data_IF_602752732720
#
_entry.id   IF_602752732720
#
_cell.length_a   1.000
_cell.length_b   1.000
_cell.length_c   1.000
_cell.angle_alpha   90.00
_cell.angle_beta   90.00
_cell.angle_gamma   90.00
#
_symmetry.space_group_name_H-M   'P 1'
#
loop_
_entity.id
_entity.type
_entity.pdbx_description
1 polymer ?
#
# COMPACT_ATOMS: atom_id res chain seq x y z
N UNK A 1 -19.05 -19.66 7.65
CA UNK A 1 -17.79 -18.87 8.28
C UNK A 1 -16.74 -19.21 8.10
N UNK A 2 -16.69 -20.53 7.55
CA UNK A 2 -14.90 -20.80 8.00
C UNK A 2 -14.09 -21.16 7.00
N UNK A 3 -14.62 -20.94 5.45
CA UNK A 3 -13.29 -21.10 4.53
C UNK A 3 -12.24 -20.00 4.02
N UNK A 4 -12.61 -18.99 4.54
CA UNK A 4 -11.97 -17.74 4.51
C UNK A 4 -10.69 -17.89 5.41
N UNK A 5 -11.22 -18.00 6.95
CA UNK A 5 -9.80 -18.78 7.35
C UNK A 5 -9.39 -19.98 7.18
N UNK A 6 -9.79 -20.65 6.98
CA UNK A 6 -9.01 -22.47 5.89
C UNK A 6 -8.34 -21.41 4.85
N UNK A 7 -8.33 -20.75 4.04
CA UNK A 7 -8.05 -20.45 2.91
C UNK A 7 -6.58 -19.83 3.19
N UNK A 8 -7.10 -18.95 4.22
CA UNK A 8 -5.81 -17.90 4.88
C UNK A 8 -4.60 -18.48 5.13
N UNK A 9 -5.07 -19.57 5.94
CA UNK A 9 -4.56 -20.64 6.78
C UNK A 9 -3.52 -21.31 6.02
N UNK A 10 -4.01 -22.14 4.83
CA UNK A 10 -3.48 -22.88 4.14
C UNK A 10 -2.21 -21.05 3.18
N UNK A 11 -2.78 -19.79 2.64
CA UNK A 11 -1.83 -18.93 1.81
C UNK A 11 -0.33 -18.92 3.13
N UNK A 12 -0.93 -18.87 4.26
CA UNK A 12 0.16 -18.47 5.09
C UNK A 12 1.06 -19.68 5.07
N UNK A 13 0.82 -20.96 5.49
CA UNK A 13 2.00 -22.12 4.92
C UNK A 13 2.40 -22.59 4.14
N UNK A 14 2.11 -21.58 2.85
CA UNK A 14 2.87 -21.78 1.65
C UNK A 14 3.72 -20.45 2.00
N UNK A 15 4.04 -19.90 2.53
CA UNK A 15 5.08 -18.78 2.85
C UNK A 15 6.32 -19.00 3.37
N UNK A 16 7.46 -19.23 2.73
CA UNK A 16 8.64 -19.85 3.35
C UNK A 16 8.98 -19.30 4.65
N UNK A 17 8.81 -18.02 5.17
CA UNK A 17 8.93 -17.84 6.70
C UNK A 17 8.13 -18.08 7.68
N UNK A 18 6.67 -18.82 7.21
CA UNK A 18 5.95 -18.87 8.06
C UNK A 18 6.46 -20.78 8.72
N UNK A 19 6.13 -20.43 9.71
CA UNK A 19 6.48 -22.03 11.02
C UNK A 19 5.18 -22.63 10.72
N UNK A 20 3.88 -21.75 11.11
CA UNK A 20 2.76 -22.28 11.47
C UNK A 20 1.56 -21.20 10.81
N UNK A 21 0.81 -21.80 10.51
CA UNK A 21 -0.59 -20.92 10.51
C UNK A 21 -1.99 -22.19 10.76
N UNK A 22 -2.81 -21.74 11.89
CA UNK A 22 -3.37 -22.53 12.69
C UNK A 22 -4.78 -21.45 13.13
N UNK A 23 -5.60 -21.80 13.40
CA UNK A 23 -7.59 -21.67 13.94
C UNK A 23 -7.15 -22.02 14.74
N UNK A 24 -6.56 -23.13 15.46
CA UNK A 24 -6.33 -23.25 17.26
C UNK A 24 -5.94 -21.87 18.05
N UNK A 25 -6.34 -21.81 18.90
CA UNK A 25 -6.16 -20.66 20.15
C UNK A 25 -5.02 -20.84 20.70
N UNK A 26 -3.94 -19.50 20.56
CA UNK A 26 -2.50 -19.53 21.39
C UNK A 26 -2.88 -20.43 22.76
N UNK A 27 -2.69 -21.49 22.85
CA UNK A 27 -2.53 -21.70 24.38
C UNK A 27 -1.59 -21.12 25.39
N UNK A 28 -0.51 -20.36 24.97
CA UNK A 28 0.33 -19.64 25.39
C UNK A 28 -0.27 -18.10 25.81
N UNK A 29 -1.61 -18.30 25.79
CA UNK A 29 -1.49 -16.74 26.45
C UNK A 29 -2.56 -16.83 27.04
N UNK A 30 -3.03 -16.50 28.31
CA UNK A 30 -4.02 -16.51 29.56
C UNK A 30 -5.45 -15.70 29.33
N UNK A 31 -4.93 -14.72 28.83
CA UNK A 31 -6.09 -13.78 28.70
C UNK A 31 -6.51 -13.33 27.61
N UNK A 32 -7.17 -13.71 26.68
CA UNK A 32 -7.87 -13.36 25.23
C UNK A 32 -9.13 -12.14 25.23
N UNK A 33 -8.83 -11.26 25.30
CA UNK A 33 -10.08 -10.51 25.06
C UNK A 33 -11.24 -10.72 23.95
N UNK A 34 -10.12 -11.05 22.72
CA UNK A 34 -11.32 -11.51 21.36
C UNK A 34 -10.20 -12.78 20.99
N UNK A 35 -10.80 -13.76 20.21
CA UNK A 35 -9.94 -14.89 19.71
C UNK A 35 -9.61 -14.13 18.45
N UNK A 36 -8.54 -14.80 17.92
CA UNK A 36 -7.87 -14.40 16.90
C UNK A 36 -8.70 -15.37 15.35
N UNK A 37 -8.92 -15.57 14.79
CA UNK A 37 -9.49 -16.25 13.44
C UNK A 37 -7.96 -17.38 13.21
N UNK A 38 -6.99 -16.77 12.73
CA UNK A 38 -5.46 -17.23 13.26
C UNK A 38 -4.40 -16.86 13.38
N UNK A 39 -3.99 -18.00 14.24
CA UNK A 39 -2.83 -17.86 14.67
C UNK A 39 -1.06 -18.17 13.88
N UNK A 40 -0.61 -17.38 13.69
CA UNK A 40 0.37 -17.36 12.74
C UNK A 40 2.09 -17.25 13.81
N UNK A 41 2.53 -18.21 13.07
CA UNK A 41 4.27 -18.04 13.69
C UNK A 41 5.04 -17.84 12.97
N UNK A 42 6.01 -17.72 12.65
CA UNK A 42 7.56 -17.68 11.69
C UNK A 42 8.77 -18.47 12.17
N UNK A 43 9.36 -19.07 11.30
CA UNK A 43 10.81 -19.69 12.18
C UNK A 43 11.58 -18.28 12.64
N UNK A 44 11.35 -17.71 12.82
CA UNK A 44 12.73 -16.24 13.29
C UNK A 44 11.90 -16.33 14.72
N UNK A 45 10.62 -16.67 15.20
CA UNK A 45 10.05 -16.17 16.44
C UNK A 45 9.26 -15.35 16.65
N UNK A 46 8.78 -14.66 15.59
CA UNK A 46 7.65 -14.13 15.61
C UNK A 46 6.34 -14.34 15.61
N UNK A 47 5.17 -14.17 16.14
CA UNK A 47 3.86 -14.65 16.10
C UNK A 47 3.08 -13.21 15.65
N UNK A 48 2.03 -13.77 15.07
CA UNK A 48 0.64 -12.81 14.66
C UNK A 48 -0.64 -13.39 14.73
N UNK A 49 -1.64 -12.25 15.26
CA UNK A 49 -2.90 -12.91 15.16
C UNK A 49 -3.56 -11.91 13.80
N UNK A 50 -4.17 -12.97 12.95
CA UNK A 50 -5.00 -12.38 11.98
C UNK A 50 -6.42 -12.30 12.42
N UNK A 51 -7.28 -10.85 12.39
CA UNK A 51 -8.75 -11.01 12.67
C UNK A 51 -8.95 -10.98 11.40
N UNK A 52 -10.88 -11.48 11.05
CA UNK A 52 -11.17 -11.57 9.78
C UNK A 52 -12.34 -10.12 10.19
N UNK A 53 -12.73 -9.50 9.64
CA UNK A 53 -13.49 -8.24 9.72
C UNK A 53 -14.60 -8.66 9.08
N UNK A 54 -15.74 -9.19 9.56
CA UNK A 54 -17.23 -9.38 8.64
C UNK A 54 -17.84 -8.47 8.94
N UNK A 55 -18.12 -7.78 9.82
CA UNK A 55 -19.34 -6.58 10.58
C UNK A 55 -18.49 -5.79 11.25
N UNK A 56 -18.86 -4.63 11.06
CA UNK A 56 -18.78 -2.96 11.62
C UNK A 56 -18.00 -3.39 12.96
N UNK A 57 -16.71 -3.70 13.70
CA UNK A 57 -16.06 -3.80 14.74
C UNK A 57 -16.24 -2.25 15.77
N UNK A 58 -16.29 -2.57 16.81
CA UNK A 58 -16.19 -1.54 18.03
C UNK A 58 -14.78 -0.68 17.86
N UNK A 59 -14.58 0.07 17.95
CA UNK A 59 -13.48 1.00 18.23
C UNK A 59 -12.76 0.44 18.80
N UNK A 60 -13.61 0.78 20.56
CA UNK A 60 -12.45 -0.24 21.58
C UNK A 60 -12.22 -1.76 21.25
N UNK A 61 -12.67 -2.61 20.72
CA UNK A 61 -12.86 -4.08 20.25
C UNK A 61 -11.19 -3.72 19.61
N UNK A 62 -11.30 -3.24 19.07
CA UNK A 62 -10.26 -3.18 17.73
C UNK A 62 -8.96 -2.72 19.04
N UNK A 63 -8.64 -1.56 19.56
CA UNK A 63 -8.22 -0.76 20.58
C UNK A 63 -7.71 -2.17 21.91
N UNK A 64 -8.58 -2.99 22.43
CA UNK A 64 -8.33 -3.94 23.36
C UNK A 64 -7.31 -5.09 22.61
N UNK A 65 -7.60 -5.21 21.54
CA UNK A 65 -7.32 -6.53 20.46
C UNK A 65 -5.59 -5.95 20.28
N UNK A 66 -5.22 -5.23 19.75
CA UNK A 66 -3.77 -4.27 19.54
C UNK A 66 -3.36 -4.17 21.03
N UNK A 67 -3.67 -3.33 21.87
CA UNK A 67 -2.87 -3.21 22.94
C UNK A 67 -2.65 -4.91 23.91
N UNK A 68 -3.61 -5.91 23.53
CA UNK A 68 -3.38 -7.16 24.40
C UNK A 68 -2.18 -7.78 23.47
N UNK A 69 -2.50 -7.81 22.36
CA UNK A 69 -1.86 -8.27 21.56
C UNK A 69 0.26 -7.94 21.81
N UNK A 70 -0.25 -6.49 21.53
CA UNK A 70 1.54 -5.99 21.74
C UNK A 70 2.26 -5.89 22.83
N UNK A 71 1.27 -5.84 24.13
CA UNK A 71 1.84 -5.80 25.25
C UNK A 71 2.66 -7.61 25.67
N UNK A 72 1.73 -8.88 24.53
CA UNK A 72 2.19 -9.72 24.60
C UNK A 72 3.46 -10.21 23.86
N UNK A 73 4.30 -9.35 23.05
CA UNK A 73 5.13 -8.97 21.85
C UNK A 73 4.22 -9.92 21.04
N UNK A 74 3.09 -10.11 20.11
CA UNK A 74 2.22 -10.25 19.23
C UNK A 74 1.53 -9.34 18.14
N UNK A 75 2.14 -9.77 17.05
CA UNK A 75 1.66 -9.03 15.76
C UNK A 75 -0.26 -9.37 16.03
N UNK A 76 -0.63 -7.94 15.29
CA UNK A 76 -2.23 -7.59 14.94
C UNK A 76 -2.17 -7.18 13.16
N UNK A 77 -2.54 -8.21 12.65
CA UNK A 77 -3.63 -8.29 11.21
C UNK A 77 -4.76 -8.01 11.36
N UNK A 78 -5.17 -7.41 10.93
CA UNK A 78 -6.75 -7.11 10.20
C UNK A 78 -7.10 -6.91 8.65
N UNK A 79 -7.80 -8.01 8.69
CA UNK A 79 -8.34 -8.16 7.07
C UNK A 79 -9.76 -8.20 6.78
N UNK A 80 -10.43 -7.19 6.17
CA UNK A 80 -11.65 -6.82 6.31
C UNK A 80 -12.82 -7.61 4.85
N UNK A 81 -13.69 -8.02 4.87
CA UNK A 81 -14.45 -8.26 4.05
C UNK A 81 -15.05 -7.11 3.50
N UNK A 82 -14.53 -7.43 2.04
CA UNK A 82 -14.72 -6.71 1.32
C UNK A 82 -16.12 -5.76 1.07
N UNK A 83 -17.41 -6.31 1.68
CA UNK A 83 -18.60 -5.30 1.67
C UNK A 83 -18.51 -4.36 2.70
N UNK A 84 -17.33 -4.20 3.81
CA UNK A 84 -17.07 -3.52 4.93
C UNK A 84 -16.22 -2.44 4.00
N UNK A 85 -15.78 -2.50 2.84
CA UNK A 85 -14.79 -1.45 2.23
C UNK A 85 -15.43 -0.63 0.72
N UNK A 86 -15.28 0.63 0.71
CA UNK A 86 -15.68 1.14 -0.43
C UNK A 86 -15.54 0.74 -1.70
N UNK A 87 -16.28 0.62 -2.91
CA UNK A 87 -15.66 0.52 -3.88
C UNK A 87 -14.49 1.23 -4.74
N UNK A 88 -13.98 1.04 -5.52
CA UNK A 88 -13.06 1.11 -6.39
C UNK A 88 -12.90 2.57 -6.95
N UNK A 89 -12.41 3.72 -6.95
CA UNK A 89 -12.82 5.08 -7.50
C UNK A 89 -13.56 5.85 -6.76
N UNK A 90 -13.91 5.32 -5.71
CA UNK A 90 -14.88 6.45 -4.96
C UNK A 90 -14.61 6.99 -3.50
N UNK A 91 -15.06 7.82 -3.69
CA UNK A 91 -14.67 9.03 -2.28
C UNK A 91 -15.91 8.74 -1.56
N UNK A 92 -15.08 8.37 0.25
CA UNK A 92 -16.53 8.65 0.78
C UNK A 92 -16.11 8.81 2.27
N UNK A 93 -17.14 9.29 3.18
CA UNK A 93 -16.58 9.80 4.19
C UNK A 93 -16.43 7.99 4.83
N UNK A 94 -15.03 7.73 5.80
CA UNK A 94 -14.46 7.18 6.80
C UNK A 94 -15.17 7.12 8.02
N UNK A 95 -15.61 5.92 8.58
CA UNK A 95 -16.05 5.86 9.88
C UNK A 95 -14.96 5.56 10.78
N UNK A 96 -15.07 6.04 12.34
CA UNK A 96 -13.64 6.23 13.16
C UNK A 96 -12.84 4.85 13.38
N UNK A 97 -13.69 3.92 13.11
CA UNK A 97 -13.27 2.26 13.26
C UNK A 97 -12.21 2.04 11.99
N UNK A 98 -12.79 2.80 10.76
CA UNK A 98 -12.01 2.26 9.31
C UNK A 98 -10.65 3.15 9.62
N UNK A 99 -11.26 4.72 10.25
CA UNK A 99 -9.35 5.71 10.57
C UNK A 99 -8.72 5.30 11.12
N UNK A 100 -9.44 4.51 12.23
CA UNK A 100 -8.34 3.79 13.20
C UNK A 100 -7.72 2.58 12.74
N UNK A 101 -7.87 1.70 11.97
CA UNK A 101 -6.87 0.82 10.74
C UNK A 101 -6.90 1.41 9.86
N UNK A 102 -6.83 2.49 9.01
CA UNK A 102 -5.99 3.15 8.41
C UNK A 102 -4.44 3.91 8.95
N UNK A 103 -4.53 4.29 10.23
CA UNK A 103 -3.61 4.94 11.26
C UNK A 103 -2.55 3.59 11.33
N UNK A 104 -2.99 2.56 11.49
CA UNK A 104 -1.77 1.42 11.78
C UNK A 104 -0.89 1.19 10.53
N UNK A 105 -1.27 1.44 8.98
CA UNK A 105 -1.18 1.32 8.02
C UNK A 105 -0.37 2.76 7.57
N UNK A 106 -0.32 2.83 6.16
CA UNK A 106 -0.02 4.15 5.24
C UNK A 106 -1.09 4.71 4.33
N UNK A 107 -2.17 4.82 5.42
CA UNK A 107 -3.81 4.89 4.63
C UNK A 107 -4.09 3.66 3.53
N UNK A 108 -3.54 2.39 4.17
CA UNK A 108 -4.39 1.07 3.43
C UNK A 108 -4.97 0.21 4.50
N UNK A 109 -5.87 -0.28 3.87
CA UNK A 109 -6.17 -1.70 4.81
C UNK A 109 -6.37 -2.92 3.65
N UNK A 110 -6.13 -4.58 4.28
CA UNK A 110 -6.12 -5.30 3.40
C UNK A 110 -7.75 -5.97 3.43
N UNK A 111 -8.44 -6.32 2.58
CA UNK A 111 -9.48 -6.98 2.25
C UNK A 111 -9.86 -8.19 1.58
N UNK A 112 -10.67 -9.10 2.22
CA UNK A 112 -10.91 -9.98 1.27
C UNK A 112 -12.19 -10.29 0.61
N UNK A 113 -12.31 -10.66 -0.64
CA UNK A 113 -12.98 -11.10 -1.93
C UNK A 113 -13.65 -12.13 -2.05
N UNK A 114 -14.92 -12.52 -2.30
CA UNK A 114 -15.29 -13.94 -2.48
C UNK A 114 -16.24 -14.01 -3.69
N UNK A 115 -15.49 -14.47 -4.55
CA UNK A 115 -15.92 -14.44 -6.52
C UNK A 115 -16.25 -16.30 -6.83
N UNK A 116 -17.03 -16.36 -7.53
CA UNK A 116 -17.28 -17.36 -8.39
C UNK A 116 -15.78 -17.92 -8.41
N UNK A 117 -14.57 -17.05 -8.86
CA UNK A 117 -13.55 -18.41 -9.56
C UNK A 117 -12.87 -18.50 -8.02
N UNK A 118 -12.99 -18.17 -6.82
CA UNK A 118 -12.38 -18.37 -5.43
C UNK A 118 -12.33 -17.04 -4.81
N UNK A 119 -11.32 -17.41 -3.58
CA UNK A 119 -11.06 -16.42 -2.60
C UNK A 119 -9.82 -14.99 -3.04
N UNK A 120 -9.52 -14.26 -2.95
CA UNK A 120 -8.64 -13.06 -3.30
C UNK A 120 -8.11 -12.19 -2.16
N UNK A 121 -7.20 -11.54 -2.36
CA UNK A 121 -6.83 -10.57 -0.93
C UNK A 121 -6.13 -9.20 -1.87
N UNK A 122 -6.78 -8.28 -1.68
CA UNK A 122 -6.96 -7.24 -2.47
C UNK A 122 -5.98 -5.98 -1.28
N UNK A 123 -5.57 -5.18 -1.77
CA UNK A 123 -5.03 -3.97 -1.00
C UNK A 123 -5.89 -3.10 -1.07
N UNK A 124 -6.61 -1.85 -0.16
CA UNK A 124 -7.65 -0.51 -0.22
C UNK A 124 -6.59 0.26 -0.06
N UNK A 125 -6.69 0.83 -0.53
CA UNK A 125 -5.75 2.24 -0.25
C UNK A 125 -6.39 3.89 -0.11
N UNK A 126 -6.16 5.01 0.66
CA UNK A 126 -7.22 5.66 0.85
C UNK A 126 -6.17 6.74 1.29
N UNK A 127 -6.88 7.67 0.14
CA UNK A 127 -6.11 9.31 0.43
C UNK A 127 -7.18 10.19 0.73
N UNK A 128 -6.60 11.02 1.64
CA UNK A 128 -7.27 12.32 2.18
C UNK A 128 -7.65 13.35 1.41
N UNK A 129 -9.19 13.36 1.40
CA UNK A 129 -9.53 14.83 0.41
C UNK A 129 -9.35 16.22 1.36
N UNK A 130 -9.84 17.43 0.86
CA UNK A 130 -9.75 18.89 1.52
C UNK A 130 -10.85 18.16 2.94
N UNK A 131 -12.03 17.15 2.58
CA UNK A 131 -13.11 17.44 3.53
C UNK A 131 -12.40 16.53 4.36
N UNK A 132 -12.66 16.91 5.82
CA UNK A 132 -12.05 16.21 7.06
C UNK A 132 -12.82 15.00 7.12
N UNK A 133 -12.29 14.15 7.41
CA UNK A 133 -12.92 12.47 7.21
C UNK A 133 -13.48 11.90 5.88
N UNK A 134 -12.90 12.54 4.88
CA UNK A 134 -13.76 11.85 3.52
C UNK A 134 -12.57 11.59 2.61
N UNK A 135 -11.91 10.01 1.81
CA UNK A 135 -11.51 9.45 1.54
C UNK A 135 -11.55 9.13 0.26
N UNK A 136 -10.52 9.83 -0.72
CA UNK A 136 -10.68 8.74 -1.95
C UNK A 136 -9.97 7.39 -1.72
N UNK A 137 -11.23 6.39 -2.30
CA UNK A 137 -10.06 5.28 -2.05
C UNK A 137 -10.00 4.35 -3.60
N UNK A 138 -9.13 3.52 -3.87
CA UNK A 138 -8.60 2.55 -4.59
C UNK A 138 -7.82 1.07 -4.09
N UNK A 139 -8.41 0.48 -5.25
CA UNK A 139 -7.92 -0.60 -5.09
C UNK A 139 -6.55 -1.55 -6.12
N UNK A 140 -5.84 -1.88 -5.24
CA UNK A 140 -4.57 -2.68 -6.46
C UNK A 140 -4.62 -4.00 -6.16
N UNK A 141 -4.70 -4.27 -7.27
CA UNK A 141 -4.93 -5.62 -8.11
C UNK A 141 -4.34 -6.67 -7.05
N UNK A 142 -5.40 -8.11 -7.10
CA UNK A 142 -5.31 -9.64 -6.07
C UNK A 142 -3.55 -9.81 -6.02
N UNK A 143 -3.31 -9.92 -4.69
CA UNK A 143 -1.94 -10.04 -4.65
C UNK A 143 -2.21 -11.93 -3.83
N UNK A 144 -0.84 -12.98 -3.91
CA UNK A 144 -0.65 -13.92 -3.28
C UNK A 144 0.50 -13.09 -2.22
N UNK A 145 -0.13 -13.99 -0.75
CA UNK A 145 1.00 -13.67 0.45
C UNK A 145 2.17 -14.27 0.19
N UNK A 146 3.53 -13.70 0.05
CA UNK A 146 5.04 -14.52 -0.23
C UNK A 146 5.59 -13.69 1.04
N UNK A 147 5.41 -12.89 1.72
CA UNK A 147 6.18 -12.45 2.95
C UNK A 147 5.81 -11.91 3.73
N UNK A 148 5.81 -12.34 5.28
CA UNK A 148 5.50 -11.74 6.27
C UNK A 148 6.52 -11.04 7.19
N UNK A 149 5.54 -10.14 8.02
CA UNK A 149 6.37 -9.22 9.08
C UNK A 149 5.56 -8.95 10.34
N UNK A 150 6.18 -8.48 11.42
CA UNK A 150 5.80 -7.95 12.26
C UNK A 150 6.64 -6.63 12.30
N UNK A 151 6.06 -5.21 12.72
CA UNK A 151 6.36 -4.07 12.67
C UNK A 151 6.01 -3.50 14.17
N UNK A 152 6.79 -2.67 14.87
CA UNK A 152 6.16 -1.88 16.13
C UNK A 152 6.25 -0.29 15.07
N UNK A 153 4.77 0.55 15.19
CA UNK A 153 4.56 1.27 14.78
C UNK A 153 4.04 2.35 15.86
N UNK A 154 4.52 3.32 16.01
CA UNK A 154 4.12 4.61 16.66
C UNK A 154 2.78 5.25 15.99
N UNK A 155 1.54 5.31 16.69
CA UNK A 155 0.62 6.04 15.96
C UNK A 155 0.15 7.09 16.76
N UNK A 156 -0.21 8.42 16.13
CA UNK A 156 -0.72 9.78 16.46
C UNK A 156 -2.13 9.85 15.98
N UNK A 157 -2.38 9.32 14.98
CA UNK A 157 -4.17 9.82 14.32
C UNK A 157 -5.45 8.04 14.88
N UNK A 158 -6.10 8.44 14.44
CA UNK A 158 -7.46 7.16 14.99
C UNK A 158 -6.85 6.82 16.55
N UNK A 159 -6.46 5.92 16.92
CA UNK A 159 -5.90 4.85 17.64
C UNK A 159 -4.49 5.20 17.63
N UNK A 160 -4.07 6.27 19.06
CA UNK A 160 -2.88 6.26 19.53
C UNK A 160 -2.19 5.50 20.21
N UNK A 161 -0.87 5.22 20.38
CA UNK A 161 0.26 4.07 21.07
C UNK A 161 0.90 3.50 20.31
N UNK A 162 1.76 2.38 20.53
CA UNK A 162 2.45 2.01 20.12
C UNK A 162 2.35 0.42 20.36
N UNK A 163 2.15 -0.18 18.96
CA UNK A 163 1.70 -1.20 18.39
C UNK A 163 2.36 -2.00 17.46
N UNK A 164 2.28 -3.47 17.61
CA UNK A 164 2.90 -4.68 16.36
C UNK A 164 2.18 -4.83 15.78
N UNK A 165 2.20 -4.28 14.69
CA UNK A 165 1.48 -4.69 13.24
C UNK A 165 2.45 -5.23 12.38
N UNK A 166 1.50 -6.07 11.93
CA UNK A 166 1.98 -7.49 10.75
C UNK A 166 1.17 -7.27 9.84
N UNK A 167 2.25 -7.64 8.65
CA UNK A 167 1.95 -6.99 7.37
C UNK A 167 2.69 -8.23 6.54
N UNK A 168 1.80 -8.78 5.12
CA UNK A 168 1.27 -9.23 4.13
C UNK A 168 1.93 -9.33 3.13
N UNK A 169 2.03 -8.26 2.47
CA UNK A 169 2.33 -7.46 1.34
C UNK A 169 3.63 -8.09 1.27
N UNK A 170 4.51 -8.36 -0.28
CA UNK A 170 5.58 -8.49 -0.50
C UNK A 170 6.30 -7.22 -0.48
N UNK A 171 7.37 -6.94 -0.32
CA UNK A 171 8.41 -5.57 -0.82
C UNK A 171 8.28 -5.42 -2.53
N UNK A 172 8.22 -6.89 -3.28
CA UNK A 172 8.36 -6.53 -4.88
C UNK A 172 6.34 -5.68 -5.06
N UNK A 173 5.26 -6.40 -4.25
CA UNK A 173 4.40 -6.09 -4.81
C UNK A 173 4.14 -4.34 -4.03
N UNK A 174 5.19 -3.76 -2.88
CA UNK A 174 4.79 -2.40 -2.51
C UNK A 174 5.26 -1.18 -3.68
N UNK A 175 6.69 -2.19 -3.79
CA UNK A 175 7.23 -1.18 -5.32
C UNK A 175 5.90 -0.79 -6.23
N UNK A 176 5.64 -2.09 -6.87
CA UNK A 176 4.30 -1.66 -7.62
C UNK A 176 3.34 -0.83 -7.17
N UNK A 177 3.00 -0.91 -6.00
CA UNK A 177 1.93 0.17 -5.02
C UNK A 177 2.68 1.27 -5.21
N UNK A 178 3.99 1.47 -5.04
CA UNK A 178 4.51 3.17 -4.94
C UNK A 178 4.51 3.68 -6.22
N UNK A 179 4.57 3.06 -7.52
CA UNK A 179 4.69 3.03 -8.81
C UNK A 179 3.55 3.54 -8.97
N UNK A 180 2.18 3.54 -8.31
CA UNK A 180 0.59 3.35 -9.16
C UNK A 180 0.24 4.37 -8.15
N UNK A 181 0.59 4.54 -6.79
CA UNK A 181 0.51 5.98 -6.13
C UNK A 181 1.36 6.81 -6.51
N UNK A 182 2.07 6.78 -7.37
CA UNK A 182 3.34 8.11 -7.86
C UNK A 182 2.58 8.87 -9.16
N UNK A 183 2.17 7.81 -10.07
CA UNK A 183 1.15 7.99 -11.13
C UNK A 183 -0.56 8.31 -10.77
N UNK A 184 -0.65 8.12 -9.49
CA UNK A 184 -2.23 9.18 -9.19
C UNK A 184 -2.04 10.20 -8.71
N UNK A 185 -0.89 10.91 -8.36
CA UNK A 185 -0.78 11.68 -7.44
C UNK A 185 -0.40 12.86 -8.93
N UNK A 186 -0.24 12.77 -10.01
CA UNK A 186 0.21 13.18 -11.41
C UNK A 186 -1.57 13.53 -11.78
N UNK A 187 -2.67 12.78 -11.39
CA UNK A 187 -4.17 12.68 -11.77
C UNK A 187 -5.02 14.19 -11.23
N UNK A 188 -4.42 14.77 -10.68
CA UNK A 188 -5.10 16.02 -10.10
C UNK A 188 -5.14 17.05 -11.46
N UNK A 189 -6.94 16.30 -11.72
CA UNK A 189 -7.84 17.67 -12.60
C UNK A 189 -7.82 18.69 -11.75
N UNK A 190 -7.14 19.96 -12.47
CA UNK A 190 -7.59 20.93 -12.24
C UNK A 190 -8.58 21.41 -13.75
N UNK A 191 -9.03 22.61 -12.82
CA UNK A 191 -10.12 23.17 -13.99
C UNK A 191 -9.86 23.57 -15.87
N UNK A 192 -8.44 23.08 -15.67
CA UNK A 192 -7.83 23.44 -16.96
C UNK A 192 -7.28 22.29 -17.81
N UNK A 193 -7.89 20.81 -16.90
CA UNK A 193 -7.73 19.52 -17.64
C UNK A 193 -8.21 19.17 -18.59
N UNK A 194 -9.66 20.09 -18.97
CA UNK A 194 -10.72 19.82 -19.87
C UNK A 194 -10.79 19.47 -21.40
N UNK A 195 -9.36 19.74 -21.80
CA UNK A 195 -8.83 19.29 -23.18
C UNK A 195 -8.28 17.86 -23.64
N UNK A 196 -8.52 16.98 -23.07
CA UNK A 196 -7.48 15.74 -23.89
C UNK A 196 -8.89 14.79 -24.02
N UNK A 197 -9.20 14.80 -25.13
CA UNK A 197 -10.31 13.44 -25.98
C UNK A 197 -10.23 12.55 -25.27
N UNK A 198 -11.12 11.90 -24.58
CA UNK A 198 -11.05 10.52 -24.27
C UNK A 198 -11.51 9.39 -25.28
N UNK A 199 -11.41 9.98 -26.37
CA UNK A 199 -11.19 8.48 -27.34
C UNK A 199 -9.51 8.03 -27.75
N UNK A 200 -9.00 7.12 -26.87
CA UNK A 200 -8.38 5.77 -26.84
C UNK A 200 -7.91 5.53 -25.44
N UNK A 201 -8.63 4.30 -24.46
CA UNK A 201 -7.83 3.92 -23.34
C UNK A 201 -7.21 2.55 -23.81
N UNK A 202 -6.39 2.27 -23.09
CA UNK A 202 -5.42 1.59 -23.91
C UNK A 202 -5.37 -0.08 -23.97
N UNK A 203 -4.00 -0.35 -25.20
CA UNK A 203 -3.46 -1.81 -25.19
C UNK A 203 -2.12 -1.65 -25.58
N UNK A 204 -1.59 -2.08 -24.18
CA UNK A 204 0.18 -2.28 -23.70
C UNK A 204 0.35 -1.35 -22.63
N UNK A 205 0.73 -1.77 -21.66
CA UNK A 205 1.10 -0.92 -19.80
C UNK A 205 2.57 -0.72 -19.97
N UNK A 206 3.31 -1.05 -21.05
CA UNK A 206 4.85 -1.04 -20.61
C UNK A 206 5.50 0.39 -21.24
N UNK A 207 5.21 0.62 -22.55
CA UNK A 207 5.53 1.18 -23.25
C UNK A 207 4.89 3.09 -23.34
N UNK A 208 3.97 3.35 -22.64
CA UNK A 208 3.65 4.39 -22.37
C UNK A 208 3.92 5.18 -21.06
N UNK A 209 4.44 4.50 -20.16
CA UNK A 209 5.96 4.94 -19.13
C UNK A 209 7.00 5.61 -19.78
N UNK A 210 7.77 4.24 -20.09
CA UNK A 210 9.13 4.97 -20.65
C UNK A 210 8.92 6.24 -21.93
N UNK A 211 7.85 6.67 -21.97
CA UNK A 211 7.36 7.49 -23.48
C UNK A 211 7.50 9.09 -22.37
N UNK A 212 7.09 8.87 -21.48
CA UNK A 212 6.33 10.35 -20.06
C UNK A 212 7.60 10.48 -19.94
N UNK A 213 8.72 9.36 -19.35
CA UNK A 213 10.03 9.44 -18.94
C UNK A 213 10.75 10.12 -19.46
N UNK A 214 11.26 9.46 -21.00
CA UNK A 214 11.86 10.66 -22.03
C UNK A 214 10.94 11.45 -22.41
N UNK A 215 10.09 12.11 -21.68
CA UNK A 215 9.27 13.55 -22.12
C UNK A 215 9.85 14.07 -20.84
N UNK A 216 10.00 13.77 -19.77
CA UNK A 216 10.37 14.41 -18.70
C UNK A 216 11.47 14.94 -18.38
N UNK A 217 12.85 13.88 -19.05
CA UNK A 217 14.21 14.25 -18.86
C UNK A 217 14.31 15.39 -20.05
N UNK A 218 13.38 15.38 -21.00
CA UNK A 218 13.31 16.32 -22.59
C UNK A 218 14.16 15.35 -23.71
N UNK A 219 14.15 14.64 -23.71
CA UNK A 219 14.92 13.57 -24.57
C UNK A 219 14.23 12.91 -25.98
N UNK A 220 14.40 12.65 -27.00
CA UNK A 220 13.76 11.73 -27.88
C UNK A 220 13.31 10.20 -27.23
N UNK A 221 12.55 9.58 -27.60
CA UNK A 221 12.30 8.10 -27.25
C UNK A 221 13.02 7.12 -27.34
N UNK A 222 14.78 7.74 -28.81
CA UNK A 222 15.32 6.73 -29.39
C UNK A 222 16.99 7.33 -28.83
N UNK A 223 16.92 8.40 -27.59
CA UNK A 223 18.17 8.68 -27.04
C UNK A 223 19.27 8.05 -26.87
N UNK A 224 20.10 8.49 -26.82
CA UNK A 224 21.22 7.73 -26.58
C UNK A 224 21.55 7.72 -24.96
N UNK A 225 22.07 6.52 -24.34
CA UNK A 225 22.77 6.46 -22.64
C UNK A 225 23.54 8.44 -22.47
N UNK A 226 24.13 8.56 -23.45
CA UNK A 226 24.92 10.41 -23.51
C UNK A 226 24.08 11.07 -23.10
N UNK A 227 23.04 11.24 -24.66
CA UNK A 227 21.90 12.22 -24.64
C UNK A 227 20.54 12.33 -23.08
N UNK A 228 20.36 11.10 -22.62
CA UNK A 228 19.50 10.99 -21.55
C UNK A 228 20.86 11.28 -20.09
N UNK A 229 21.98 11.48 -19.92
CA UNK A 229 23.02 11.77 -19.05
C UNK A 229 22.88 13.11 -18.90
N UNK A 230 23.34 13.89 -20.46
CA UNK A 230 23.08 15.07 -20.48
C UNK A 230 22.35 16.20 -20.22
N UNK A 231 20.96 15.75 -20.76
CA UNK A 231 19.95 16.14 -20.67
C UNK A 231 19.32 16.14 -18.76
N UNK A 232 19.38 15.12 -18.06
CA UNK A 232 19.15 14.67 -17.09
C UNK A 232 20.22 15.88 -16.16
N UNK A 233 21.27 15.85 -16.32
CA UNK A 233 22.16 16.99 -15.69
C UNK A 233 21.93 18.58 -15.86
N UNK A 234 21.19 18.94 -16.84
CA UNK A 234 21.18 20.32 -17.19
C UNK A 234 19.73 20.63 -17.00
N UNK A 235 18.60 19.57 -16.81
CA UNK A 235 17.75 19.90 -15.98
C UNK A 235 17.18 19.78 -14.27
N UNK A 236 18.65 19.14 -13.56
CA UNK A 236 18.84 18.75 -12.43
C UNK A 236 19.52 20.17 -11.94
N UNK A 237 20.34 20.83 -12.62
CA UNK A 237 20.78 22.13 -12.21
C UNK A 237 19.97 22.87 -12.04
N UNK A 238 18.93 23.07 -13.46
CA UNK A 238 17.65 24.09 -13.08
C UNK A 238 16.30 24.21 -12.35
N UNK A 239 16.64 22.68 -11.75
CA UNK A 239 15.50 22.51 -10.45
C UNK A 239 15.94 22.69 -9.19
N UNK A 240 17.77 22.89 -9.19
CA UNK A 240 18.24 23.03 -7.76
C UNK A 240 18.01 23.96 -6.95
N UNK A 241 17.37 23.56 -5.32
CA UNK A 241 16.86 24.28 -5.16
C UNK A 241 17.77 25.73 -4.27
N UNK A 242 19.39 25.49 -4.55
CA UNK A 242 20.13 26.32 -4.16
C UNK A 242 20.36 27.58 -5.75
N UNK A 243 20.10 27.03 -7.00
CA UNK A 243 20.17 27.91 -7.97
C UNK A 243 18.67 28.28 -8.86
N UNK A 244 17.37 27.85 -8.29
CA UNK A 244 16.13 27.81 -8.77
C UNK A 244 15.77 29.16 -8.29
N UNK A 245 14.66 29.59 -9.01
CA UNK A 245 13.78 30.71 -8.38
C UNK A 245 11.90 29.69 -8.01
N UNK A 246 12.50 28.60 -8.18
CA UNK A 246 11.54 28.03 -7.84
C UNK A 246 11.37 27.45 -5.96
N UNK A 247 9.74 27.45 -5.29
CA UNK A 247 10.46 27.11 -3.68
C UNK A 247 10.77 26.09 -3.54
N UNK A 248 11.06 25.76 -2.66
CA UNK A 248 12.25 24.69 -2.17
C UNK A 248 11.42 23.38 -1.94
N UNK A 249 10.50 23.71 -2.11
CA UNK A 249 9.57 22.26 -1.81
C UNK A 249 9.02 21.90 -3.01
N UNK A 250 9.03 22.84 -4.02
CA UNK A 250 8.61 22.47 -5.59
C UNK A 250 10.06 22.16 -5.72
N UNK A 251 11.08 22.69 -5.95
CA UNK A 251 12.51 22.30 -6.30
C UNK A 251 13.07 21.07 -6.11
N UNK A 252 12.71 20.68 -4.57
CA UNK A 252 13.08 19.18 -4.05
C UNK A 252 11.76 18.24 -4.76
N UNK A 253 10.86 18.68 -5.07
CA UNK A 253 9.82 17.53 -5.91
C UNK A 253 10.51 17.13 -7.01
N UNK A 254 10.78 18.11 -7.66
CA UNK A 254 11.37 18.13 -9.75
C UNK A 254 12.60 17.39 -9.41
N UNK A 255 13.26 17.69 -8.49
CA UNK A 255 14.34 16.69 -8.75
C UNK A 255 14.16 15.17 -8.27
N UNK A 256 13.43 15.10 -7.45
CA UNK A 256 12.96 14.07 -7.11
C UNK A 256 12.69 13.41 -8.23
N UNK A 257 11.51 13.63 -9.01
CA UNK A 257 11.08 12.82 -10.26
C UNK A 257 11.94 12.94 -11.29
N UNK A 258 12.81 13.71 -11.37
CA UNK A 258 13.92 13.73 -12.48
C UNK A 258 14.69 12.57 -12.43
N UNK A 259 15.29 12.47 -11.11
CA UNK A 259 15.95 11.22 -10.47
C UNK A 259 15.03 9.77 -11.21
N UNK A 260 14.04 9.92 -10.80
CA UNK A 260 13.01 8.38 -10.79
C UNK A 260 13.04 8.01 -12.45
N UNK A 261 12.74 9.19 -13.12
CA UNK A 261 12.59 9.11 -14.33
C UNK A 261 14.51 8.69 -15.06
N UNK A 262 15.44 9.12 -14.25
CA UNK A 262 16.20 8.58 -15.23
C UNK A 262 16.95 6.97 -14.76
N UNK A 263 16.77 7.04 -13.67
CA UNK A 263 16.91 5.21 -13.09
C UNK A 263 16.05 4.69 -13.98
N UNK A 264 15.10 4.77 -13.99
CA UNK A 264 14.06 3.70 -15.12
C UNK A 264 14.36 3.44 -15.96
N UNK A 265 14.76 4.89 -16.97
CA UNK A 265 15.14 4.98 -18.27
C UNK A 265 16.58 4.09 -18.55
N UNK A 266 17.21 4.40 -16.78
CA UNK A 266 18.23 3.59 -17.16
C UNK A 266 18.67 1.82 -17.16
N UNK A 267 17.53 1.56 -15.65
CA UNK A 267 17.22 0.27 -15.78
C UNK A 267 16.57 -0.52 -16.98
N UNK A 268 15.55 0.32 -17.76
CA UNK A 268 14.41 -0.99 -19.04
C UNK A 268 15.87 -0.78 -20.17
N UNK A 269 17.02 0.33 -20.09
CA UNK A 269 17.98 0.11 -20.99
C UNK A 269 19.13 -0.87 -20.69
N UNK A 270 19.63 -1.57 -19.39
CA UNK A 270 20.38 -2.08 -18.98
C UNK A 270 21.28 -1.13 -19.30
N UNK A 271 21.46 -0.05 -19.38
CA UNK A 271 22.90 1.26 -18.48
C UNK A 271 23.24 0.92 -17.36
N UNK A 272 24.80 0.75 -17.09
CA UNK A 272 25.77 0.45 -16.12
C UNK A 272 26.00 2.34 -15.62
#
# INVERSE_FOLDING_TARGET
>A
MNAVADWLSESFKNVAEVKSATREPDSSVIYVSHEADLVVATWMGSRFYVYLIESEPRLRDIRSMLRNNSRSGIGTLFVLNSALVPGDGETVRVPDWLEALLSLADNWVYSYRINEDGLSLVQVNFNETAIAHEYYCWYIGDFKIEHVSVRKREISGGIKGSFSVADIASPSYKRKVNYERVNQRFHYKTKSTQNIPRDRAPKNGSSDLLARYYEMVGVAHNATEAEVKAAFRRQAMNVHPDVSALPRSEAERRIKLLNEAYEYIKDYHGWG
#
